data_IF_029562601345
#
_entry.id   IF_029562601345
#
_cell.length_a   1.000
_cell.length_b   1.000
_cell.length_c   1.000
_cell.angle_alpha   90.00
_cell.angle_beta   90.00
_cell.angle_gamma   90.00
#
_symmetry.space_group_name_H-M   'P 1'
#
loop_
_entity.id
_entity.type
_entity.pdbx_description
1 polymer ?
#
# COMPACT_ATOMS: atom_id res chain seq x y z
N UNK A 1 0.32 -19.89 20.70
CA UNK A 1 0.45 -18.18 20.66
C UNK A 1 1.08 -17.75 19.74
N UNK A 2 1.36 -17.70 18.68
CA UNK A 2 2.47 -16.96 17.61
C UNK A 2 2.31 -15.61 17.58
N UNK A 3 2.74 -14.78 18.26
CA UNK A 3 3.01 -13.45 18.57
C UNK A 3 2.47 -12.76 17.06
N UNK A 4 1.63 -11.57 17.03
CA UNK A 4 1.24 -10.77 15.27
C UNK A 4 2.36 -10.76 14.99
N UNK A 5 3.04 -11.10 14.26
CA UNK A 5 4.14 -10.73 13.08
C UNK A 5 3.92 -9.00 13.07
N UNK A 6 5.01 -8.10 13.39
CA UNK A 6 4.28 -6.68 12.73
C UNK A 6 3.54 -6.50 11.73
N UNK A 7 2.41 -5.75 11.29
CA UNK A 7 1.83 -5.79 10.15
C UNK A 7 2.73 -5.73 9.09
N UNK A 8 3.67 -5.01 9.30
CA UNK A 8 4.32 -4.47 7.95
C UNK A 8 6.17 -5.70 7.82
N UNK A 9 5.73 -6.45 8.66
CA UNK A 9 6.18 -8.13 8.68
C UNK A 9 5.32 -9.00 7.93
N UNK A 10 4.51 -9.17 8.06
CA UNK A 10 3.40 -9.75 7.02
C UNK A 10 2.97 -9.33 5.89
N UNK A 11 3.03 -7.41 5.52
CA UNK A 11 2.67 -7.31 4.59
C UNK A 11 4.07 -7.66 3.71
N UNK A 12 5.25 -7.46 4.19
CA UNK A 12 6.84 -7.47 3.68
C UNK A 12 6.67 -9.16 2.48
N UNK A 13 6.43 -9.84 3.64
CA UNK A 13 6.27 -11.35 3.33
C UNK A 13 4.96 -11.59 2.25
N UNK A 14 3.86 -11.05 2.09
CA UNK A 14 3.27 -11.15 1.59
C UNK A 14 3.77 -10.67 -0.19
N UNK A 15 4.10 -9.68 0.05
CA UNK A 15 4.77 -8.45 -1.07
C UNK A 15 6.28 -8.98 -1.97
N UNK A 16 7.03 -10.42 -0.98
CA UNK A 16 7.86 -11.07 -1.61
C UNK A 16 7.35 -12.53 -2.07
N UNK A 17 6.01 -12.83 -1.87
CA UNK A 17 5.23 -13.79 -2.11
C UNK A 17 4.81 -13.56 -3.49
N UNK A 18 4.09 -12.49 -3.76
CA UNK A 18 3.62 -11.92 -4.81
C UNK A 18 4.98 -11.52 -5.94
N UNK A 19 6.24 -11.13 -5.88
CA UNK A 19 7.05 -11.13 -6.39
C UNK A 19 8.18 -12.34 -6.98
N UNK A 20 7.81 -14.15 -6.14
CA UNK A 20 8.46 -14.99 -6.49
C UNK A 20 7.43 -15.81 -7.26
N UNK A 21 6.15 -15.33 -7.53
CA UNK A 21 4.97 -15.46 -8.59
C UNK A 21 4.46 -16.97 -7.70
N UNK A 22 4.24 -16.35 -5.99
CA UNK A 22 3.57 -17.91 -5.45
C UNK A 22 2.25 -17.43 -4.75
N UNK A 23 1.75 -16.18 -4.79
CA UNK A 23 0.78 -15.40 -4.62
C UNK A 23 -0.62 -16.04 -4.97
N UNK A 24 -1.23 -16.54 -4.28
CA UNK A 24 -2.52 -16.46 -5.31
C UNK A 24 -3.70 -15.60 -5.08
N UNK A 25 -5.06 -15.73 -5.79
CA UNK A 25 -5.64 -14.77 -5.69
C UNK A 25 -6.56 -13.99 -4.77
N UNK A 26 -6.22 -14.62 -3.43
CA UNK A 26 -6.37 -14.12 -2.51
C UNK A 26 -5.49 -13.23 -1.79
N UNK A 27 -4.02 -13.80 -1.42
CA UNK A 27 -2.76 -12.75 -1.31
C UNK A 27 -2.95 -11.84 -2.14
N UNK A 28 -3.82 -11.58 -3.60
CA UNK A 28 -3.70 -10.14 -4.62
C UNK A 28 -4.93 -9.13 -3.47
N UNK A 29 -5.88 -9.49 -3.84
CA UNK A 29 -6.90 -9.59 -2.74
C UNK A 29 -6.49 -8.68 -1.71
N UNK A 30 -5.92 -9.19 -0.58
CA UNK A 30 -5.48 -8.81 0.59
C UNK A 30 -4.32 -7.26 0.11
N UNK A 31 -3.45 -7.50 -0.41
CA UNK A 31 -2.36 -6.99 -1.00
C UNK A 31 -3.23 -5.55 -1.72
N UNK A 32 -4.06 -5.62 -2.10
CA UNK A 32 -5.15 -4.47 -2.77
C UNK A 32 -5.43 -3.62 -2.11
N UNK A 33 -5.96 -4.32 -0.56
CA UNK A 33 -6.69 -3.85 0.43
C UNK A 33 -5.95 -3.21 1.57
N UNK A 34 -4.56 -3.94 1.69
CA UNK A 34 -3.62 -3.15 2.31
C UNK A 34 -3.23 -2.04 1.62
N UNK A 35 -2.70 -1.68 -0.21
CA UNK A 35 -2.62 -0.68 -0.51
C UNK A 35 -3.24 0.54 -0.08
N UNK A 36 -4.67 -0.23 -0.56
CA UNK A 36 -5.54 0.85 -0.06
C UNK A 36 -5.72 1.74 1.50
N UNK A 37 -6.14 0.83 2.12
CA UNK A 37 -5.29 1.28 3.40
C UNK A 37 -4.06 2.20 3.98
N UNK A 38 -3.03 2.19 3.04
CA UNK A 38 -1.97 2.50 3.54
C UNK A 38 -1.95 3.93 2.33
N UNK A 39 -2.41 3.73 1.44
CA UNK A 39 -3.23 5.17 1.10
C UNK A 39 -4.06 6.00 1.84
N UNK A 40 -5.34 5.64 2.53
CA UNK A 40 -5.78 6.23 3.35
C UNK A 40 -4.83 7.00 4.70
N UNK A 41 -4.23 5.85 4.98
CA UNK A 41 -3.52 6.32 6.22
C UNK A 41 -2.62 7.72 6.25
N UNK A 42 -1.69 7.86 4.96
CA UNK A 42 -1.24 8.71 4.33
C UNK A 42 -1.79 9.81 4.19
N UNK A 43 -3.24 9.73 3.65
CA UNK A 43 -4.10 11.15 3.56
C UNK A 43 -4.33 11.82 4.54
N UNK A 44 -4.97 10.31 5.53
CA UNK A 44 -4.85 11.10 7.04
C UNK A 44 -3.07 11.79 8.01
N UNK A 45 -2.84 11.30 7.88
CA UNK A 45 -1.28 11.69 8.36
C UNK A 45 -1.24 13.33 7.52
N UNK A 46 -1.61 13.62 6.14
CA UNK A 46 -0.94 14.41 6.05
C UNK A 46 -2.27 15.52 6.33
N UNK A 47 -3.57 15.67 6.33
CA UNK A 47 -4.48 16.59 6.89
C UNK A 47 -4.22 16.66 8.14
N UNK A 48 -3.48 15.56 9.36
CA UNK A 48 -3.35 15.47 10.45
C UNK A 48 -2.46 16.72 10.67
N UNK A 49 -1.21 16.47 9.41
CA UNK A 49 0.19 17.77 9.83
C UNK A 49 -0.90 18.70 9.03
N UNK A 50 -1.14 18.71 8.42
CA UNK A 50 -1.89 20.48 7.67
C UNK A 50 -2.39 21.07 8.88
N UNK A 51 -3.29 20.10 9.52
CA UNK A 51 -3.91 20.72 11.14
C UNK A 51 -2.89 21.16 12.17
N UNK A 52 -2.21 20.58 12.66
CA UNK A 52 -0.98 21.17 13.54
C UNK A 52 -0.27 22.20 12.67
N UNK A 53 0.11 22.45 11.54
CA UNK A 53 0.73 23.91 11.21
C UNK A 53 -0.39 24.82 10.77
N UNK A 54 -1.76 24.53 10.84
CA UNK A 54 -2.51 25.61 10.37
C UNK A 54 -3.04 26.18 12.10
N UNK A 55 -3.14 25.37 12.91
CA UNK A 55 -3.64 25.10 14.36
C UNK A 55 -2.13 26.18 15.11
N UNK A 56 -0.92 25.18 15.03
CA UNK A 56 -0.09 26.37 16.44
C UNK A 56 0.83 26.92 15.27
N UNK A 57 0.39 27.90 14.69
CA UNK A 57 1.09 28.78 13.09
C UNK A 57 2.76 29.05 13.73
N UNK A 58 3.27 29.28 13.17
CA UNK A 58 4.92 29.88 12.85
C UNK A 58 5.21 30.87 14.24
N UNK A 59 4.14 31.63 14.32
CA UNK A 59 4.41 32.60 15.35
C UNK A 59 4.52 31.96 16.77
N UNK A 60 4.45 31.25 17.34
CA UNK A 60 4.48 30.26 18.29
C UNK A 60 5.98 29.45 18.33
N UNK A 61 6.53 29.03 17.48
CA UNK A 61 6.97 28.39 17.35
C UNK A 61 8.52 28.71 16.67
N UNK A 62 9.04 29.49 17.71
CA UNK A 62 9.69 30.68 17.49
C UNK A 62 11.49 29.71 16.52
N UNK A 63 11.62 28.82 16.03
CA UNK A 63 12.08 28.17 15.32
C UNK A 63 12.19 27.33 14.30
N UNK A 64 11.42 28.27 12.92
CA UNK A 64 11.16 27.67 11.87
C UNK A 64 12.64 26.11 11.00
N UNK A 65 13.56 26.81 11.65
CA UNK A 65 14.30 26.27 11.07
C UNK A 65 14.75 24.98 11.42
N UNK A 66 14.81 24.75 12.53
CA UNK A 66 14.80 23.37 13.00
C UNK A 66 13.68 22.44 12.68
N UNK A 67 12.40 23.13 12.22
CA UNK A 67 11.23 22.28 12.39
C UNK A 67 10.80 21.97 10.72
N UNK A 68 11.22 23.10 9.77
CA UNK A 68 10.76 22.96 8.61
C UNK A 68 11.43 21.58 8.27
N UNK A 69 12.64 21.33 7.88
CA UNK A 69 12.88 19.94 7.98
C UNK A 69 12.40 18.69 8.35
N UNK A 70 12.14 19.22 9.49
CA UNK A 70 11.59 17.57 9.85
C UNK A 70 9.94 17.52 9.60
N UNK A 71 9.37 18.90 8.81
CA UNK A 71 8.16 18.44 8.39
C UNK A 71 8.63 17.95 6.65
N UNK A 72 9.48 18.72 6.16
CA UNK A 72 10.05 18.17 5.03
C UNK A 72 10.30 16.31 4.86
N UNK A 73 11.14 15.79 6.22
CA UNK A 73 11.27 14.73 6.62
C UNK A 73 9.82 13.52 6.29
N UNK A 74 9.16 14.34 7.13
CA UNK A 74 8.06 13.41 6.95
C UNK A 74 7.16 13.46 5.99
N UNK A 75 6.77 14.46 5.32
CA UNK A 75 6.13 14.69 3.98
C UNK A 75 6.96 13.51 3.15
N UNK A 76 8.34 13.11 2.75
CA UNK A 76 9.27 12.76 2.40
C UNK A 76 8.90 11.25 2.42
N UNK A 77 8.80 10.84 3.50
CA UNK A 77 8.41 9.59 4.26
C UNK A 77 6.81 8.85 3.36
N UNK A 78 6.09 9.83 4.02
CA UNK A 78 4.69 9.45 3.31
C UNK A 78 4.62 9.67 2.15
N UNK A 79 5.33 10.50 1.02
CA UNK A 79 5.16 10.09 -0.20
C UNK A 79 5.83 8.20 -0.75
N UNK A 80 6.87 8.39 -0.08
CA UNK A 80 7.44 6.88 0.11
C UNK A 80 6.88 5.93 0.38
N UNK A 81 6.07 5.83 1.42
CA UNK A 81 5.04 5.25 1.15
C UNK A 81 4.03 5.24 0.56
N UNK A 82 3.41 5.89 0.17
CA UNK A 82 2.44 6.39 -1.23
C UNK A 82 3.02 5.89 -2.30
N UNK A 83 4.19 5.87 -2.60
CA UNK A 83 5.19 4.74 -4.00
C UNK A 83 5.39 3.49 -3.53
N UNK A 84 5.27 3.34 -2.51
CA UNK A 84 5.03 1.56 -1.95
C UNK A 84 3.66 1.17 -2.10
N UNK A 85 2.89 1.78 -1.68
CA UNK A 85 1.64 1.36 -1.80
C UNK A 85 1.27 1.35 -3.46
N UNK A 86 1.39 2.36 -4.25
CA UNK A 86 0.83 2.49 -5.82
C UNK A 86 1.74 1.42 -6.62
N UNK A 87 2.59 0.62 -5.99
CA UNK A 87 3.55 -0.28 -6.56
C UNK A 87 2.81 -1.61 -6.58
N UNK A 88 2.50 -2.00 -4.77
CA UNK A 88 2.18 -2.85 -4.65
C UNK A 88 0.76 -3.52 -5.20
N UNK A 89 -0.14 -2.40 -5.16
CA UNK A 89 -1.66 -2.60 -6.38
C UNK A 89 -0.99 -2.61 -7.86
N UNK A 90 -0.08 -2.16 -8.30
CA UNK A 90 0.27 -2.69 -9.55
C UNK A 90 0.58 -4.13 -9.87
N UNK A 91 1.03 -4.38 -8.61
CA UNK A 91 2.02 -5.77 -9.06
C UNK A 91 0.84 -6.93 -8.72
N UNK A 92 -0.24 -6.74 -7.81
CA UNK A 92 -0.97 -7.52 -7.08
C UNK A 92 -2.23 -7.52 -8.37
N UNK A 93 -2.65 -6.00 -9.07
CA UNK A 93 -3.57 -6.24 -10.40
C UNK A 93 -3.18 -7.17 -11.47
N UNK A 94 -1.29 -6.94 -12.12
CA UNK A 94 -0.97 -7.49 -12.99
C UNK A 94 -1.06 -9.53 -12.70
N UNK A 95 -0.70 -9.88 -11.28
CA UNK A 95 -0.74 -10.96 -10.88
C UNK A 95 -1.96 -11.54 -11.13
N UNK A 96 -3.75 -11.04 -10.95
CA UNK A 96 -4.61 -11.54 -10.81
C UNK A 96 -5.26 -11.70 -12.10
N UNK A 97 -4.64 -10.80 -13.18
CA UNK A 97 -5.46 -10.56 -14.30
C UNK A 97 -4.73 -12.08 -14.95
N UNK A 98 -3.76 -12.74 -14.96
CA UNK A 98 -3.67 -13.66 -15.99
C UNK A 98 -4.01 -14.93 -15.42
N UNK A 99 -4.86 -15.08 -13.73
CA UNK A 99 -5.48 -15.77 -13.50
C UNK A 99 -6.81 -15.90 -13.49
N UNK A 100 -7.39 -14.64 -13.90
CA UNK A 100 -8.36 -14.09 -14.51
C UNK A 100 -8.13 -14.65 -15.97
N UNK A 101 -7.83 -15.04 -17.15
CA UNK A 101 -7.53 -15.45 -17.99
C UNK A 101 -6.95 -16.83 -18.26
N UNK A 102 -6.85 -17.61 -17.34
CA UNK A 102 -6.51 -18.66 -17.05
C UNK A 102 -8.22 -19.68 -16.98
N UNK A 103 -8.72 -18.80 -16.22
CA UNK A 103 -10.15 -19.43 -15.62
C UNK A 103 -11.11 -19.23 -16.66
N UNK A 104 -11.07 -18.20 -17.86
CA UNK A 104 -11.95 -17.74 -18.82
C UNK A 104 -11.51 -18.97 -19.95
N UNK A 105 -9.99 -19.28 -20.00
CA UNK A 105 -9.71 -20.46 -21.00
C UNK A 105 -10.07 -21.97 -20.33
N UNK A 106 -9.75 -22.20 -19.70
CA UNK A 106 -10.30 -23.14 -18.67
C UNK A 106 -12.12 -23.64 -19.04
N UNK A 107 -12.87 -22.89 -18.69
CA UNK A 107 -14.00 -22.72 -18.95
C UNK A 107 -14.60 -22.91 -20.35
N UNK A 108 -13.66 -22.21 -21.59
CA UNK A 108 -14.13 -22.37 -22.63
C UNK A 108 -13.66 -23.86 -23.17
N UNK A 109 -12.90 -24.37 -22.69
CA UNK A 109 -12.71 -25.83 -22.93
C UNK A 109 -12.88 -26.96 -22.81
N UNK A 110 -13.80 -26.26 -21.57
CA UNK A 110 -14.79 -27.53 -20.80
C UNK A 110 -16.44 -27.40 -21.34
N UNK A 111 -16.77 -26.43 -22.88
CA UNK A 111 -17.93 -26.62 -23.66
C UNK A 111 -17.50 -27.40 -24.84
N UNK A 112 -17.88 -29.02 -24.66
CA UNK A 112 -17.88 -29.36 -26.01
C UNK A 112 -18.57 -29.05 -27.03
N UNK A 113 -18.50 -28.48 -27.99
CA UNK A 113 -19.70 -28.18 -29.03
C UNK A 113 -20.32 -29.36 -29.53
N UNK A 114 -21.46 -29.88 -29.30
CA UNK A 114 -22.43 -30.90 -29.93
C UNK A 114 -22.69 -30.25 -31.38
#
# INVERSE_FOLDING_TARGET
MTTPANYFDALAAKAAALQAGGADLADCQNLQSDADDLRADVVHSLQVLGSLMSNHGYATVGDEATLFPKIGSMVRVLGDLLDYANRLDIAASNTAMPHGQSAAAGQAASYPTH
#
